data_IF_521940146661
#
_entry.id   IF_521940146661
#
_cell.length_a   1.000
_cell.length_b   1.000
_cell.length_c   1.000
_cell.angle_alpha   90.00
_cell.angle_beta   90.00
_cell.angle_gamma   90.00
#
_symmetry.space_group_name_H-M   'P 1'
#
loop_
_entity.id
_entity.type
_entity.pdbx_description
1 polymer ?
#
# COMPACT_ATOMS: atom_id res chain seq x y z
N UNK A 1 30.35 -12.60 -23.83
CA UNK A 1 29.16 -11.90 -23.40
C UNK A 1 29.33 -10.72 -22.40
N UNK A 2 29.65 -10.21 -22.67
CA UNK A 2 29.91 -8.91 -21.22
C UNK A 2 28.53 -8.96 -20.60
N UNK A 3 28.12 -9.04 -19.56
CA UNK A 3 27.19 -8.52 -19.15
C UNK A 3 26.34 -7.38 -18.62
N UNK A 4 26.09 -6.26 -19.47
CA UNK A 4 25.90 -5.51 -19.09
C UNK A 4 25.35 -5.08 -18.04
N UNK A 5 26.31 -4.11 -17.04
CA UNK A 5 26.15 -3.67 -15.52
C UNK A 5 24.79 -2.67 -16.04
N UNK A 6 23.30 -2.86 -15.56
CA UNK A 6 22.70 -1.98 -15.28
C UNK A 6 22.81 -1.17 -14.26
N UNK A 7 23.12 0.01 -15.19
CA UNK A 7 23.68 1.60 -14.70
C UNK A 7 22.28 1.90 -13.51
N UNK A 8 22.82 1.30 -12.05
CA UNK A 8 21.99 2.12 -11.11
C UNK A 8 21.21 3.12 -11.20
N UNK A 9 19.73 3.47 -11.21
CA UNK A 9 18.90 4.69 -11.65
C UNK A 9 19.34 5.62 -9.94
N UNK A 10 19.35 7.25 -10.33
CA UNK A 10 20.04 7.94 -9.46
C UNK A 10 19.47 9.40 -9.68
N UNK A 11 18.83 9.94 -8.88
CA UNK A 11 18.23 11.79 -8.95
C UNK A 11 19.16 12.37 -7.78
N UNK A 12 19.47 13.37 -8.25
CA UNK A 12 20.21 14.72 -7.45
C UNK A 12 18.83 15.16 -6.81
N UNK A 13 19.46 15.97 -5.21
CA UNK A 13 19.00 15.94 -4.58
C UNK A 13 19.91 17.79 -4.05
N UNK A 14 19.58 18.90 -4.02
CA UNK A 14 20.38 19.80 -2.98
C UNK A 14 20.30 19.81 -2.11
N UNK A 15 20.43 19.49 -0.58
CA UNK A 15 20.74 19.74 0.51
C UNK A 15 21.34 20.76 1.73
N UNK A 16 19.98 21.97 2.24
CA UNK A 16 20.90 22.36 3.19
C UNK A 16 21.02 22.57 4.58
N UNK A 17 22.25 21.99 4.94
CA UNK A 17 22.62 21.67 6.51
C UNK A 17 23.14 22.62 7.19
N UNK A 18 22.71 22.63 8.42
CA UNK A 18 23.07 23.50 9.59
C UNK A 18 24.43 22.62 10.36
N UNK A 19 25.25 23.26 9.71
CA UNK A 19 26.47 22.61 10.21
C UNK A 19 26.90 22.73 12.11
N UNK A 20 25.92 23.38 12.33
CA UNK A 20 26.53 23.44 14.50
C UNK A 20 25.44 22.49 15.22
N UNK A 21 23.69 22.11 14.08
CA UNK A 21 23.34 21.74 14.45
C UNK A 21 22.85 20.27 14.30
N UNK A 22 23.78 19.72 13.14
CA UNK A 22 24.29 18.56 12.44
C UNK A 22 22.55 18.71 12.00
N UNK A 23 21.79 19.27 11.02
CA UNK A 23 20.52 19.06 11.15
C UNK A 23 20.30 19.67 9.93
N UNK A 24 19.12 18.94 8.55
CA UNK A 24 19.11 19.26 7.77
C UNK A 24 17.85 20.34 7.86
N UNK A 25 17.87 21.36 7.17
CA UNK A 25 16.91 22.42 6.94
C UNK A 25 16.15 22.54 6.22
N UNK A 26 16.33 22.24 5.11
CA UNK A 26 15.50 22.10 3.35
C UNK A 26 16.34 21.63 2.89
N UNK A 27 15.48 20.43 1.42
CA UNK A 27 16.33 20.10 0.38
C UNK A 27 15.56 20.26 -1.06
N UNK A 28 15.78 21.08 -2.26
CA UNK A 28 15.82 21.54 -3.22
C UNK A 28 15.90 19.95 -3.90
N UNK A 29 14.24 19.37 -4.86
CA UNK A 29 13.94 18.62 -4.95
C UNK A 29 13.70 18.80 -6.82
N UNK A 30 13.98 18.18 -7.52
CA UNK A 30 12.94 17.64 -9.01
C UNK A 30 12.18 16.94 -8.87
N UNK A 31 11.39 17.03 -10.09
CA UNK A 31 10.14 15.73 -10.21
C UNK A 31 11.03 14.35 -9.87
N UNK A 32 12.23 13.54 -10.31
CA UNK A 32 12.55 12.50 -9.95
C UNK A 32 12.40 12.09 -8.10
N UNK A 33 12.39 13.16 -7.63
CA UNK A 33 12.54 12.76 -5.94
C UNK A 33 11.31 12.79 -5.39
N UNK A 34 10.63 14.01 -5.73
CA UNK A 34 8.74 14.09 -5.56
C UNK A 34 8.19 13.41 -5.75
N UNK A 35 8.45 12.72 -7.05
CA UNK A 35 7.33 11.73 -7.25
C UNK A 35 7.79 10.58 -6.93
N UNK A 36 9.09 10.35 -6.31
CA UNK A 36 9.27 9.02 -5.43
C UNK A 36 8.83 9.28 -3.90
N UNK A 37 8.82 10.37 -3.24
CA UNK A 37 8.39 11.12 -2.11
C UNK A 37 6.43 10.42 -2.28
N UNK A 38 5.87 11.25 -3.14
CA UNK A 38 4.06 11.02 -3.29
C UNK A 38 3.82 9.64 -3.91
N UNK A 39 5.15 9.35 -4.52
CA UNK A 39 4.29 7.45 -4.78
C UNK A 39 4.17 7.01 -3.77
N UNK A 40 4.56 7.32 -2.24
CA UNK A 40 4.57 6.25 -0.93
C UNK A 40 3.04 6.15 -0.33
N UNK A 41 2.23 7.71 -0.77
CA UNK A 41 0.44 7.46 -0.37
C UNK A 41 -0.23 6.40 -1.63
N UNK A 42 0.36 6.16 -2.37
CA UNK A 42 0.02 5.18 -3.41
C UNK A 42 0.32 3.79 -3.07
N UNK A 43 1.01 3.57 -2.10
CA UNK A 43 1.49 2.03 -2.27
C UNK A 43 0.38 1.32 -1.01
N UNK A 44 -0.06 0.33 -1.37
CA UNK A 44 -0.59 -0.48 -0.19
C UNK A 44 0.42 -1.03 1.19
N UNK A 45 -0.50 -0.75 2.00
CA UNK A 45 0.47 -1.60 3.32
C UNK A 45 0.86 -2.61 3.57
N UNK A 46 0.41 -3.75 2.65
CA UNK A 46 1.06 -4.93 2.25
C UNK A 46 2.28 -5.14 1.55
N UNK A 47 2.14 -3.68 0.39
CA UNK A 47 3.74 -3.39 -0.46
C UNK A 47 4.58 -3.22 0.55
N UNK A 48 4.34 -1.99 1.36
CA UNK A 48 5.26 -1.45 1.90
C UNK A 48 5.74 -2.47 3.15
N UNK A 49 5.51 -3.24 3.67
CA UNK A 49 5.52 -4.46 4.66
C UNK A 49 6.63 -5.57 3.90
N UNK A 50 6.03 -5.70 2.86
CA UNK A 50 7.29 -6.33 2.38
C UNK A 50 8.12 -5.61 1.62
N UNK A 51 8.40 -4.81 1.28
CA UNK A 51 9.21 -4.05 1.15
C UNK A 51 10.30 -3.70 2.14
N UNK A 52 10.03 -3.61 3.21
CA UNK A 52 10.42 -3.02 4.21
C UNK A 52 11.40 -4.31 4.83
N UNK A 53 10.89 -5.52 4.59
CA UNK A 53 11.39 -6.63 5.16
C UNK A 53 12.09 -7.64 4.57
N UNK A 54 12.10 -7.33 3.18
CA UNK A 54 13.23 -8.08 1.79
C UNK A 54 14.09 -7.20 2.00
N UNK A 55 14.48 -5.93 1.97
CA UNK A 55 15.48 -5.48 1.71
C UNK A 55 16.90 -6.30 2.18
N UNK A 56 17.65 -6.61 1.81
CA UNK A 56 18.81 -7.46 2.51
C UNK A 56 20.04 -6.97 2.64
N UNK A 57 19.85 -5.24 2.63
CA UNK A 57 21.47 -4.70 2.96
C UNK A 57 21.53 -4.28 4.06
N UNK A 58 20.74 -3.58 5.17
CA UNK A 58 20.37 -3.20 6.11
C UNK A 58 19.64 -4.49 7.02
N UNK A 59 19.59 -4.09 8.27
CA UNK A 59 18.57 -4.51 9.74
C UNK A 59 17.27 -4.58 8.86
N UNK A 60 16.53 -5.73 9.24
CA UNK A 60 15.07 -5.94 9.11
C UNK A 60 14.60 -4.62 10.11
N UNK A 61 13.83 -3.95 9.43
CA UNK A 61 12.99 -2.93 9.93
C UNK A 61 11.52 -3.72 9.97
N UNK A 62 10.98 -3.64 11.01
CA UNK A 62 9.42 -4.24 11.17
C UNK A 62 8.86 -2.67 11.29
N UNK A 63 7.46 -2.28 10.81
CA UNK A 63 6.44 -1.10 10.80
C UNK A 63 5.38 -2.27 11.62
N UNK A 64 5.85 -1.62 13.52
CA UNK A 64 4.97 -2.47 14.08
C UNK A 64 3.99 -3.76 14.01
N UNK A 65 2.85 -3.71 14.45
CA UNK A 65 2.30 -5.01 13.88
C UNK A 65 1.85 -5.38 12.92
N UNK A 66 2.28 -4.18 11.35
CA UNK A 66 1.71 -4.31 10.17
C UNK A 66 3.10 -5.36 9.85
N UNK A 67 3.99 -5.15 10.10
CA UNK A 67 4.97 -6.34 9.44
C UNK A 67 4.70 -7.38 9.75
N UNK A 68 4.11 -8.34 11.16
CA UNK A 68 3.57 -9.09 12.17
C UNK A 68 2.30 -9.73 11.23
N UNK A 69 1.88 -9.07 10.89
CA UNK A 69 -0.10 -9.41 10.32
C UNK A 69 0.60 -10.02 8.98
N UNK A 70 1.63 -9.10 7.97
CA UNK A 70 2.11 -9.82 6.72
C UNK A 70 2.63 -11.10 7.00
N UNK A 71 3.66 -10.92 7.44
CA UNK A 71 4.58 -12.23 7.58
C UNK A 71 3.52 -13.47 8.26
N UNK A 72 2.37 -13.38 8.93
CA UNK A 72 1.56 -14.34 9.82
C UNK A 72 1.13 -14.91 8.08
N UNK A 73 0.26 -13.75 7.83
CA UNK A 73 -0.20 -14.29 6.01
C UNK A 73 0.79 -14.96 5.41
N UNK A 74 1.83 -14.24 4.74
CA UNK A 74 2.79 -15.16 4.45
C UNK A 74 2.83 -16.44 4.69
N UNK A 75 3.30 -17.32 6.23
CA UNK A 75 3.08 -18.37 6.57
C UNK A 75 1.89 -19.44 6.64
N UNK A 76 1.00 -18.65 6.72
CA UNK A 76 -0.57 -19.29 6.68
C UNK A 76 -0.43 -20.14 4.87
N UNK A 77 -0.79 -21.35 5.07
CA UNK A 77 -1.13 -22.28 4.18
C UNK A 77 -2.25 -21.93 3.47
N UNK A 78 -2.23 -21.81 2.01
CA UNK A 78 -3.11 -21.57 1.31
C UNK A 78 -4.43 -22.04 1.19
N UNK A 79 -4.52 -23.27 1.87
CA UNK A 79 -5.76 -24.40 2.05
C UNK A 79 -6.46 -23.43 3.13
N UNK A 80 -6.05 -22.28 3.55
CA UNK A 80 -7.06 -21.31 4.78
C UNK A 80 -7.49 -20.01 4.13
N UNK A 81 -7.03 -19.76 2.70
CA UNK A 81 -8.15 -19.14 1.27
C UNK A 81 -9.37 -18.98 0.51
N UNK A 82 -9.70 -18.49 0.47
CA UNK A 82 -11.20 -19.36 -0.33
C UNK A 82 -10.71 -19.54 -1.79
N UNK A 83 -9.20 -19.08 -2.20
CA UNK A 83 -8.45 -19.73 -3.77
C UNK A 83 -7.06 -18.75 -3.25
N UNK A 84 -6.35 -19.89 -4.06
CA UNK A 84 -4.81 -19.30 -4.55
C UNK A 84 -4.70 -17.39 -4.98
N UNK A 85 -5.76 -17.19 -5.66
CA UNK A 85 -5.89 -15.42 -5.86
C UNK A 85 -6.28 -14.58 -4.57
N UNK A 86 -6.70 -15.10 -3.34
CA UNK A 86 -7.02 -14.37 -2.64
C UNK A 86 -5.87 -14.00 -1.78
N UNK A 87 -4.98 -15.44 -1.85
CA UNK A 87 -3.79 -15.40 -0.72
C UNK A 87 -2.58 -14.39 -1.13
N UNK A 88 -2.80 -14.28 -2.57
CA UNK A 88 -2.03 -13.49 -3.69
C UNK A 88 -2.08 -12.04 -3.74
N UNK A 89 -3.90 -11.55 -3.65
CA UNK A 89 -4.06 -10.40 -3.09
C UNK A 89 -3.64 -10.18 -2.11
N UNK A 90 -3.83 -10.43 -1.41
CA UNK A 90 -3.31 -9.92 0.43
C UNK A 90 -1.57 -9.90 -0.24
N UNK A 91 -0.77 -10.32 -0.44
CA UNK A 91 0.43 -10.93 -0.14
C UNK A 91 0.87 -9.67 -1.42
N UNK A 92 0.23 -9.23 -2.07
CA UNK A 92 1.12 -8.52 -3.36
C UNK A 92 -0.50 -7.96 -3.91
N UNK A 93 -0.81 -6.99 -2.85
CA UNK A 93 -1.80 -6.07 -3.61
C UNK A 93 -1.52 -5.11 -4.65
N UNK A 94 -2.29 -4.93 -5.42
CA UNK A 94 -2.42 -4.04 -6.57
C UNK A 94 -2.35 -2.40 -5.97
N UNK A 95 -1.56 -1.83 -7.01
CA UNK A 95 -1.17 -0.26 -6.72
C UNK A 95 -2.05 -0.10 -7.37
N UNK A 96 -3.45 1.18 -7.31
CA UNK A 96 -4.43 1.48 -8.23
C UNK A 96 -3.82 2.84 -9.02
N UNK A 97 -2.60 3.14 -8.76
CA UNK A 97 -1.83 4.30 -9.67
C UNK A 97 -0.66 4.03 -10.08
N UNK A 98 -0.97 2.59 -10.35
CA UNK A 98 0.41 1.50 -11.04
C UNK A 98 0.97 2.43 -12.68
N UNK A 99 0.09 2.42 -13.29
CA UNK A 99 0.23 3.59 -14.72
C UNK A 99 1.43 4.79 -14.22
N UNK A 100 1.06 5.39 -13.43
CA UNK A 100 1.79 6.40 -13.34
C UNK A 100 3.20 5.99 -12.45
N UNK A 101 3.25 4.97 -11.96
CA UNK A 101 4.35 4.97 -10.98
C UNK A 101 5.15 3.45 -11.86
N UNK A 102 4.79 3.09 -12.64
CA UNK A 102 5.89 2.02 -13.13
C UNK A 102 6.89 2.12 -14.07
N UNK A 103 7.05 3.35 -14.37
CA UNK A 103 8.19 4.12 -15.51
C UNK A 103 8.69 5.07 -14.70
N UNK A 104 8.61 5.45 -13.13
CA UNK A 104 9.20 6.22 -12.58
C UNK A 104 10.76 5.98 -12.56
N UNK A 105 11.49 6.77 -12.33
CA UNK A 105 13.16 6.60 -12.36
C UNK A 105 13.36 5.83 -10.93
N UNK A 106 12.83 6.35 -9.35
CA UNK A 106 12.79 5.86 -8.42
C UNK A 106 11.62 5.12 -7.95
N UNK A 107 10.79 4.13 -8.82
CA UNK A 107 9.81 3.51 -8.22
C UNK A 107 9.96 2.41 -7.58
N UNK A 108 9.92 2.39 -6.01
CA UNK A 108 10.21 1.37 -5.42
C UNK A 108 9.06 0.19 -4.99
N UNK A 109 7.93 0.54 -5.59
CA UNK A 109 7.05 -0.29 -6.25
C UNK A 109 7.77 -1.93 -6.27
N UNK A 110 8.30 -2.96 -6.10
CA UNK A 110 8.25 -4.40 -6.67
C UNK A 110 7.42 -6.02 -6.84
N UNK A 111 5.91 -4.89 -7.24
CA UNK A 111 5.27 -6.35 -7.51
C UNK A 111 4.96 -6.05 -8.75
N UNK A 112 5.17 -7.05 -9.46
CA UNK A 112 4.89 -7.27 -10.75
C UNK A 112 3.97 -6.63 -11.54
N UNK A 113 4.50 -6.06 -12.81
CA UNK A 113 2.78 -5.08 -13.81
C UNK A 113 1.62 -6.16 -13.74
N UNK A 114 0.48 -5.26 -13.67
CA UNK A 114 -0.83 -5.87 -13.65
C UNK A 114 -0.73 -6.98 -15.18
N UNK A 115 -0.91 -8.03 -15.36
CA UNK A 115 -1.42 -8.53 -16.57
C UNK A 115 -3.21 -9.01 -16.67
N UNK A 116 -3.08 -9.51 -17.89
CA UNK A 116 -4.41 -8.95 -18.26
C UNK A 116 -4.76 -10.63 -19.14
N UNK A 117 -5.93 -11.55 -18.79
CA UNK A 117 -5.74 -13.02 -19.40
C UNK A 117 -7.22 -13.09 -19.98
N UNK A 118 -7.03 -13.50 -21.05
CA UNK A 118 -8.59 -13.76 -21.59
C UNK A 118 -8.36 -15.25 -21.61
N UNK A 119 -9.14 -16.05 -22.45
CA UNK A 119 -9.32 -17.62 -22.76
C UNK A 119 -8.34 -18.12 -23.77
N UNK A 120 -7.87 -19.08 -23.53
CA UNK A 120 -6.67 -19.80 -24.28
C UNK A 120 -7.11 -20.35 -25.36
N UNK A 121 -8.75 -20.11 -26.02
CA UNK A 121 -9.14 -20.27 -26.73
C UNK A 121 -9.62 -19.12 -27.81
N UNK A 122 -8.80 -18.84 -28.79
CA UNK A 122 -8.89 -17.17 -29.37
C UNK A 122 -10.47 -16.93 -30.30
N UNK A 123 -11.01 -18.48 -30.43
CA UNK A 123 -12.30 -18.19 -30.92
C UNK A 123 -13.49 -18.38 -30.28
N UNK A 124 -12.99 -18.59 -28.97
CA UNK A 124 -13.96 -18.41 -27.56
C UNK A 124 -14.61 -16.60 -27.11
N UNK A 125 -12.36 -16.17 -27.26
CA UNK A 125 -12.76 -15.06 -26.78
C UNK A 125 -13.47 -13.87 -27.77
N UNK A 126 -13.55 -14.31 -29.59
CA UNK A 126 -14.41 -13.41 -30.17
C UNK A 126 -15.15 -13.76 -29.80
N UNK A 127 -15.95 -14.84 -29.71
CA UNK A 127 -17.52 -14.88 -29.28
C UNK A 127 -17.84 -14.18 -28.08
N UNK A 128 -19.36 -13.72 -28.35
CA UNK A 128 -20.12 -12.46 -27.48
C UNK A 128 -19.98 -13.36 -25.91
N UNK A 129 -19.75 -15.34 -26.07
CA UNK A 129 -20.25 -15.62 -25.03
C UNK A 129 -18.36 -15.62 -23.87
N UNK A 130 -17.77 -15.73 -24.68
CA UNK A 130 -16.50 -15.62 -24.13
C UNK A 130 -15.41 -14.88 -24.35
N UNK A 131 -15.90 -13.58 -24.21
CA UNK A 131 -15.47 -12.18 -24.48
C UNK A 131 -15.09 -11.90 -22.87
N UNK A 132 -14.20 -12.76 -21.91
CA UNK A 132 -14.18 -12.31 -20.69
C UNK A 132 -12.59 -11.91 -20.51
N UNK A 133 -12.51 -11.18 -19.42
CA UNK A 133 -10.89 -10.47 -18.65
C UNK A 133 -10.72 -11.03 -17.64
N UNK A 134 -9.66 -11.47 -17.20
CA UNK A 134 -9.01 -11.51 -15.61
C UNK A 134 -8.05 -10.87 -15.74
N UNK A 135 -7.46 -10.50 -14.36
CA UNK A 135 -5.98 -9.96 -13.83
C UNK A 135 -5.68 -11.21 -13.49
N UNK A 136 -6.09 -12.21 -13.11
CA UNK A 136 -6.05 -13.18 -12.60
C UNK A 136 -5.46 -14.48 -13.54
N UNK A 137 -4.60 -15.04 -13.46
CA UNK A 137 -4.13 -16.11 -14.55
C UNK A 137 -5.21 -17.62 -13.98
N UNK A 138 -5.54 -18.43 -14.87
CA UNK A 138 -6.42 -19.53 -15.04
C UNK A 138 -7.70 -19.53 -14.41
N UNK A 139 -8.11 -18.31 -14.18
CA UNK A 139 -9.45 -18.10 -14.30
C UNK A 139 -10.71 -19.10 -14.76
N UNK A 140 -11.61 -19.73 -14.83
CA UNK A 140 -12.45 -20.56 -15.48
C UNK A 140 -13.41 -19.70 -16.48
N UNK A 141 -12.96 -19.95 -18.07
CA UNK A 141 -14.01 -19.21 -18.99
C UNK A 141 -15.32 -19.91 -18.89
N UNK A 142 -16.60 -19.49 -19.78
CA UNK A 142 -17.70 -20.09 -19.52
C UNK A 142 -17.74 -21.25 -20.49
N UNK A 143 -16.59 -21.12 -21.43
CA UNK A 143 -16.53 -22.42 -22.24
C UNK A 143 -15.55 -23.94 -21.48
N UNK A 144 -15.49 -23.58 -20.40
CA UNK A 144 -14.90 -24.29 -19.22
C UNK A 144 -12.89 -24.60 -19.75
N UNK A 145 -12.36 -23.77 -20.40
CA UNK A 145 -11.33 -23.57 -20.44
C UNK A 145 -10.64 -22.32 -19.83
N UNK A 146 -9.35 -22.28 -19.59
CA UNK A 146 -9.05 -21.72 -18.58
C UNK A 146 -8.61 -20.20 -19.42
N UNK A 147 -8.20 -19.08 -18.29
CA UNK A 147 -7.92 -17.74 -19.08
C UNK A 147 -6.45 -17.57 -18.97
N UNK A 148 -5.67 -18.43 -19.61
CA UNK A 148 -4.32 -18.14 -19.37
C UNK A 148 -3.41 -17.43 -20.68
N UNK A 149 -4.26 -16.93 -21.25
CA UNK A 149 -3.17 -16.17 -23.00
C UNK A 149 -3.75 -14.64 -22.27
N UNK A 150 -2.14 -14.32 -22.02
CA UNK A 150 -1.98 -12.74 -21.89
C UNK A 150 -1.68 -12.20 -22.94
N UNK A 151 -2.78 -10.91 -22.27
CA UNK A 151 -2.69 -9.64 -23.46
C UNK A 151 -1.74 -8.71 -23.17
N UNK A 152 -1.14 -8.25 -23.41
CA UNK A 152 -0.52 -6.60 -23.34
C UNK A 152 -1.08 -5.72 -23.63
N UNK A 153 -2.16 -4.92 -22.82
CA UNK A 153 -2.61 -3.70 -22.52
C UNK A 153 -1.91 -2.31 -23.73
N UNK A 154 -2.18 -1.43 -24.58
CA UNK A 154 -1.66 -0.02 -25.03
C UNK A 154 -2.22 0.64 -24.32
N UNK A 155 -1.60 0.99 -23.55
CA UNK A 155 -1.79 2.07 -22.25
C UNK A 155 -0.65 3.43 -22.47
N UNK A 156 -1.59 4.33 -22.56
CA UNK A 156 -0.59 5.52 -22.26
C UNK A 156 0.57 5.40 -21.23
N UNK A 157 1.65 5.27 -21.29
CA UNK A 157 2.94 5.49 -20.32
C UNK A 157 2.62 6.64 -19.43
N UNK A 158 2.20 7.09 -18.50
CA UNK A 158 2.61 8.06 -17.62
C UNK A 158 3.97 7.48 -16.98
N UNK A 159 4.74 9.04 -16.57
CA UNK A 159 6.04 8.76 -16.03
C UNK A 159 5.58 9.94 -14.64
N UNK A 160 5.36 9.26 -13.46
CA UNK A 160 5.20 9.91 -12.66
C UNK A 160 4.32 11.13 -12.33
N UNK A 161 4.03 12.05 -11.51
CA UNK A 161 2.73 12.69 -10.84
C UNK A 161 2.87 14.43 -11.20
N UNK A 162 4.06 14.79 -11.25
CA UNK A 162 4.61 16.36 -11.35
C UNK A 162 5.09 16.26 -12.44
N UNK A 163 4.97 17.79 -13.03
CA UNK A 163 5.37 18.02 -14.14
C UNK A 163 7.25 17.80 -14.10
N UNK A 164 8.01 17.79 -15.26
CA UNK A 164 9.34 17.53 -15.09
C UNK A 164 9.97 18.44 -15.44
N UNK A 165 9.50 19.98 -15.10
CA UNK A 165 10.04 21.06 -15.04
C UNK A 165 9.71 21.75 -13.28
N UNK A 166 9.04 20.79 -12.57
CA UNK A 166 8.95 21.67 -11.12
C UNK A 166 9.78 20.85 -10.45
N UNK A 167 10.35 22.42 -9.64
CA UNK A 167 11.21 21.60 -8.25
C UNK A 167 10.35 22.31 -6.69
N UNK A 168 10.69 21.30 -6.20
CA UNK A 168 10.23 21.74 -4.87
C UNK A 168 11.04 21.62 -3.64
N UNK A 169 10.80 22.73 -2.32
CA UNK A 169 11.61 22.76 -1.05
C UNK A 169 10.60 21.83 -0.19
N UNK A 170 11.85 20.65 0.20
CA UNK A 170 11.26 20.10 1.23
C UNK A 170 12.18 19.84 2.38
N UNK A 171 11.29 20.06 3.25
CA UNK A 171 11.70 20.16 4.84
C UNK A 171 12.12 18.89 5.21
N UNK A 172 12.80 19.20 6.57
CA UNK A 172 12.85 18.04 7.40
C UNK A 172 12.31 16.87 8.01
N UNK A 173 10.85 17.14 7.92
CA UNK A 173 9.72 16.42 8.46
C UNK A 173 8.96 16.06 6.97
N UNK A 174 9.28 16.34 5.69
CA UNK A 174 9.13 15.78 4.49
C UNK A 174 8.02 16.74 3.87
N UNK A 175 7.64 17.93 4.70
CA UNK A 175 6.36 18.99 4.51
C UNK A 175 7.10 19.30 2.98
N UNK A 176 6.44 19.71 1.96
CA UNK A 176 6.70 19.58 0.28
C UNK A 176 6.16 20.96 0.40
N UNK A 177 7.16 22.02 -0.45
CA UNK A 177 5.92 23.03 -1.14
C UNK A 177 6.60 23.12 -2.30
N UNK A 178 6.31 24.16 -3.65
CA UNK A 178 7.20 24.16 -4.97
C UNK A 178 7.59 25.38 -4.47
N UNK A 179 8.72 25.41 -5.43
CA UNK A 179 9.54 26.32 -5.27
C UNK A 179 9.30 27.24 -6.32
N UNK A 180 8.66 28.57 -5.78
CA UNK A 180 8.64 29.26 -6.39
C UNK A 180 9.32 30.33 -6.63
N UNK A 181 10.65 30.70 -7.47
CA UNK A 181 11.38 31.92 -7.07
C UNK A 181 11.27 33.45 -7.27
N UNK A 182 9.63 33.36 -7.41
CA UNK A 182 9.36 35.11 -7.28
C UNK A 182 8.78 35.22 -5.75
N UNK A 183 8.88 34.08 -4.75
CA UNK A 183 8.19 34.47 -3.36
C UNK A 183 9.69 35.12 -2.72
N UNK A 184 10.90 34.98 -3.49
CA UNK A 184 12.28 35.73 -2.86
C UNK A 184 12.31 36.73 -2.32
N UNK A 185 11.07 37.70 -3.25
CA UNK A 185 11.79 39.19 -3.26
C UNK A 185 10.62 40.16 -2.38
N UNK A 186 9.34 39.12 -2.16
CA UNK A 186 8.37 40.42 -1.37
C UNK A 186 8.13 39.84 0.03
N UNK A 187 8.34 40.49 0.70
CA UNK A 187 8.61 40.83 2.49
C UNK A 187 6.89 39.53 3.31
N UNK A 188 6.02 39.96 2.26
CA UNK A 188 4.29 39.90 2.81
C UNK A 188 4.47 37.60 2.87
N UNK A 189 5.15 37.31 2.04
CA UNK A 189 4.90 36.15 1.74
C UNK A 189 5.99 34.93 2.22
N UNK A 190 7.29 35.51 2.89
CA UNK A 190 8.04 34.43 3.69
C UNK A 190 7.04 33.98 4.63
N UNK A 191 7.44 32.96 5.03
CA UNK A 191 7.01 32.12 6.53
C UNK A 191 8.42 32.57 7.20
N UNK A 192 7.28 33.73 8.21
CA UNK A 192 8.59 34.65 8.70
C UNK A 192 9.92 34.35 9.10
N UNK A 193 10.82 34.71 8.46
CA UNK A 193 12.19 33.52 8.34
C UNK A 193 12.35 32.30 8.58
N UNK A 194 13.29 31.32 8.14
CA UNK A 194 13.31 30.12 7.99
C UNK A 194 13.99 29.63 9.57
N UNK A 195 13.57 30.93 10.26
CA UNK A 195 14.08 30.73 11.87
C UNK A 195 15.85 30.87 11.92
N UNK A 196 15.86 31.56 10.53
CA UNK A 196 17.32 31.44 10.54
C UNK A 196 18.02 32.94 10.70
N UNK A 197 18.58 33.53 11.91
CA UNK A 197 19.21 34.69 11.63
C UNK A 197 20.76 34.54 11.49
N UNK A 198 21.12 33.40 10.98
CA UNK A 198 22.57 33.58 10.69
C UNK A 198 22.78 32.59 9.73
N UNK A 199 23.47 32.81 8.27
CA UNK A 199 23.87 31.79 7.51
C UNK A 199 25.11 31.26 7.15
N UNK A 200 26.08 32.04 8.35
CA UNK A 200 27.17 31.47 8.31
C UNK A 200 27.61 30.48 8.89
N UNK A 201 27.00 29.52 8.77
CA UNK A 201 26.96 28.13 9.64
C UNK A 201 26.39 26.97 8.53
N UNK A 202 25.78 27.32 7.23
CA UNK A 202 24.99 26.89 6.19
C UNK A 202 25.66 25.95 5.58
N UNK A 203 25.69 24.94 4.81
CA UNK A 203 26.36 24.45 3.61
C UNK A 203 25.21 23.69 2.93
N UNK A 204 25.17 24.00 1.64
CA UNK A 204 24.89 23.26 0.66
C UNK A 204 25.62 21.83 -0.06
N UNK A 205 24.91 20.95 -0.02
CA UNK A 205 25.76 19.50 -0.04
C UNK A 205 24.95 19.01 -1.14
N UNK A 206 25.25 19.02 -3.04
CA UNK A 206 24.49 18.19 -3.48
C UNK A 206 24.74 16.22 -3.35
N UNK A 207 23.97 15.46 -3.41
CA UNK A 207 23.69 14.28 -3.25
C UNK A 207 22.74 13.59 -4.21
N UNK A 208 23.12 11.98 -4.44
CA UNK A 208 22.62 11.65 -5.45
C UNK A 208 21.51 10.58 -4.70
N UNK A 209 20.81 10.20 -4.90
CA UNK A 209 19.82 9.17 -4.38
C UNK A 209 19.17 8.10 -5.18
N UNK A 210 19.72 6.73 -4.80
CA UNK A 210 19.15 5.48 -5.41
C UNK A 210 17.94 4.88 -5.30
N UNK A 211 17.44 4.33 -5.97
CA UNK A 211 15.65 3.79 -5.31
C UNK A 211 16.32 2.91 -4.04
N UNK A 212 16.93 2.04 -3.90
CA UNK A 212 17.36 1.30 -2.14
C UNK A 212 17.32 2.48 -1.13
N UNK A 213 18.02 3.67 -1.57
CA UNK A 213 18.27 4.91 -0.59
C UNK A 213 16.51 5.45 -0.73
N UNK A 214 15.76 5.40 -1.51
CA UNK A 214 14.07 5.78 -1.17
C UNK A 214 13.45 4.62 -0.34
N UNK A 215 13.99 3.40 -0.48
CA UNK A 215 13.72 2.48 0.49
C UNK A 215 13.80 2.54 2.18
N UNK A 216 15.03 3.09 2.24
CA UNK A 216 15.52 3.71 3.40
C UNK A 216 14.82 4.58 3.75
N UNK A 217 14.82 5.72 3.05
CA UNK A 217 13.98 7.10 3.53
C UNK A 217 12.30 6.39 3.64
N UNK A 218 12.02 5.64 2.97
CA UNK A 218 10.34 5.22 3.36
C UNK A 218 10.53 4.70 4.62
N UNK A 219 11.30 4.01 5.55
CA UNK A 219 11.51 3.21 6.45
C UNK A 219 11.70 4.86 7.62
N UNK A 220 12.75 5.55 7.56
CA UNK A 220 12.61 6.66 8.51
C UNK A 220 11.83 7.24 8.18
N UNK A 221 11.10 7.33 7.74
CA UNK A 221 9.90 8.36 7.11
C UNK A 221 8.57 7.94 8.51
N UNK A 222 8.07 6.71 7.90
CA UNK A 222 7.10 6.13 9.11
C UNK A 222 7.29 5.99 10.38
N UNK A 223 8.40 6.79 11.14
CA UNK A 223 9.07 6.45 12.41
C UNK A 223 9.60 7.76 12.52
N UNK A 224 10.31 8.63 11.88
CA UNK A 224 10.68 9.97 12.51
C UNK A 224 10.22 11.34 12.01
N UNK A 225 10.30 12.08 12.65
CA UNK A 225 9.84 13.47 12.41
C UNK A 225 10.46 14.28 11.80
N UNK A 226 12.06 14.13 11.88
CA UNK A 226 13.35 14.40 10.90
C UNK A 226 13.75 13.71 10.27
N UNK A 227 13.10 13.21 9.25
CA UNK A 227 13.47 12.25 8.29
C UNK A 227 14.93 12.64 7.15
N UNK A 228 15.19 13.45 6.86
CA UNK A 228 15.87 14.07 6.07
C UNK A 228 17.06 14.08 6.78
N UNK A 229 17.53 14.62 8.03
CA UNK A 229 18.64 14.56 9.42
C UNK A 229 18.66 13.37 9.19
N UNK A 230 17.45 12.30 9.71
CA UNK A 230 17.79 10.63 10.29
C UNK A 230 18.84 10.26 8.87
N UNK A 231 18.20 10.33 8.05
CA UNK A 231 18.49 9.75 6.73
C UNK A 231 19.95 10.10 6.29
N UNK A 232 20.81 11.58 6.14
CA UNK A 232 21.39 11.57 5.26
C UNK A 232 22.55 12.11 6.74
N UNK A 233 22.33 11.89 7.76
CA UNK A 233 23.09 12.50 8.75
C UNK A 233 23.38 11.49 10.00
N UNK A 234 22.17 11.20 10.05
CA UNK A 234 22.50 9.96 11.50
C UNK A 234 21.65 8.12 11.29
N UNK A 235 21.58 8.02 9.88
CA UNK A 235 21.38 6.66 9.36
C UNK A 235 21.70 5.81 10.20
N UNK A 236 23.03 5.42 10.58
CA UNK A 236 23.55 3.82 11.12
C UNK A 236 23.18 4.58 12.60
N UNK A 237 22.88 5.69 13.16
CA UNK A 237 22.28 5.51 15.16
C UNK A 237 20.83 5.70 14.90
N UNK A 238 19.97 5.96 13.74
CA UNK A 238 18.74 5.54 14.01
C UNK A 238 18.16 4.41 13.73
N UNK A 239 19.12 3.26 13.20
CA UNK A 239 18.72 1.66 12.75
C UNK A 239 19.14 1.11 14.07
N UNK A 240 20.48 1.37 14.64
CA UNK A 240 20.71 1.33 16.06
C UNK A 240 19.26 0.89 16.82
N UNK A 241 19.29 2.93 17.34
CA UNK A 241 18.12 2.62 18.00
C UNK A 241 16.98 2.22 17.96
N UNK A 242 16.62 1.54 16.47
CA UNK A 242 15.32 0.74 16.12
C UNK A 242 15.13 -0.56 16.66
N UNK A 243 16.55 -0.81 16.52
CA UNK A 243 17.35 -2.31 16.88
C UNK A 243 17.02 -2.71 18.83
N UNK A 244 17.58 -1.69 19.29
CA UNK A 244 17.53 -1.68 20.65
C UNK A 244 16.20 -1.81 21.38
N UNK A 245 15.25 -0.89 20.67
CA UNK A 245 13.52 -0.43 21.13
C UNK A 245 12.54 -1.10 20.54
N UNK A 246 13.04 -2.77 20.76
CA UNK A 246 11.73 -3.94 20.35
C UNK A 246 10.48 -3.72 21.09
N UNK A 247 10.28 -2.61 21.77
CA UNK A 247 8.98 -2.70 22.86
C UNK A 247 8.44 -1.44 23.11
N UNK A 248 8.94 0.06 21.97
CA UNK A 248 7.52 0.70 22.43
C UNK A 248 7.02 1.56 21.32
N UNK A 249 5.80 0.80 21.72
CA UNK A 249 4.50 0.97 21.13
C UNK A 249 4.18 2.56 21.39
N UNK A 250 4.18 3.74 20.78
CA UNK A 250 3.61 4.95 21.04
C UNK A 250 2.22 5.76 20.73
N UNK A 251 1.37 4.63 21.14
CA UNK A 251 -0.23 5.33 21.15
C UNK A 251 -0.77 5.59 22.53
N UNK A 252 -0.42 6.64 22.75
CA UNK A 252 -1.50 6.80 24.23
C UNK A 252 -2.32 8.14 23.18
N UNK A 253 -2.99 7.34 23.70
CA UNK A 253 -4.72 8.67 23.97
C UNK A 253 -5.51 8.30 22.61
N UNK A 254 -6.12 7.13 22.79
CA UNK A 254 -7.38 6.90 21.90
C UNK A 254 -8.54 6.62 23.21
N UNK A 255 -9.24 7.87 23.18
CA UNK A 255 -10.42 7.76 24.08
C UNK A 255 -11.44 6.52 23.53
N UNK A 256 -11.40 5.46 23.61
CA UNK A 256 -12.66 4.70 23.84
C UNK A 256 -13.86 5.35 24.32
N UNK A 257 -14.51 5.48 23.49
CA UNK A 257 -16.56 6.10 23.73
C UNK A 257 -16.85 5.14 23.77
N UNK A 258 -18.00 4.23 24.60
CA UNK A 258 -18.47 3.15 24.16
C UNK A 258 -20.16 3.79 22.65
N UNK A 259 -20.25 3.10 22.21
CA UNK A 259 -21.51 3.34 21.41
C UNK A 259 -22.52 2.03 20.83
N UNK A 260 -23.75 2.25 20.65
CA UNK A 260 -24.63 1.61 20.49
C UNK A 260 -24.95 1.15 18.71
N UNK A 261 -23.54 1.43 18.17
CA UNK A 261 -23.24 0.88 16.36
C UNK A 261 -24.03 -0.59 16.01
N UNK A 262 -24.67 -0.67 14.66
CA UNK A 262 -24.47 -1.94 14.27
C UNK A 262 -23.27 -2.98 14.57
N UNK A 263 -23.52 -4.04 15.06
CA UNK A 263 -22.56 -4.93 15.41
C UNK A 263 -21.97 -5.92 13.76
N UNK A 264 -20.39 -5.44 13.89
CA UNK A 264 -20.18 -6.47 12.19
C UNK A 264 -19.63 -7.76 13.06
N UNK A 265 -18.91 -7.76 14.01
CA UNK A 265 -18.50 -9.52 14.31
C UNK A 265 -18.20 -9.44 15.82
N UNK A 266 -17.73 -10.43 16.10
CA UNK A 266 -17.67 -10.78 17.78
C UNK A 266 -16.12 -11.03 18.03
N UNK A 267 -15.56 -10.81 18.98
CA UNK A 267 -14.04 -11.46 19.13
C UNK A 267 -14.36 -12.03 20.70
N UNK A 268 -13.91 -13.23 20.94
CA UNK A 268 -13.72 -13.75 22.24
C UNK A 268 -12.10 -13.45 23.00
N UNK A 269 -11.77 -12.42 23.65
CA UNK A 269 -10.76 -12.10 24.30
C UNK A 269 -10.10 -12.94 25.08
N UNK A 270 -9.42 -13.29 25.25
CA UNK A 270 -8.35 -14.19 26.44
C UNK A 270 -7.18 -13.34 26.71
N UNK A 271 -7.23 -12.82 28.33
CA UNK A 271 -6.33 -12.54 28.91
C UNK A 271 -5.78 -13.06 30.39
N UNK A 272 -4.80 -12.85 30.81
CA UNK A 272 -4.34 -13.18 31.75
C UNK A 272 -4.72 -12.45 33.12
N UNK A 273 -5.43 -13.09 34.14
CA UNK A 273 -5.76 -12.33 35.32
C UNK A 273 -4.84 -11.55 36.05
N UNK A 274 -3.49 -12.20 36.57
CA UNK A 274 -2.62 -11.77 37.31
C UNK A 274 -2.22 -10.08 36.98
N UNK A 275 -2.40 -9.70 35.51
CA UNK A 275 -1.42 -8.76 34.94
C UNK A 275 -2.42 -8.10 34.11
N UNK A 276 -4.09 -8.62 34.13
CA UNK A 276 -4.51 -7.81 33.07
C UNK A 276 -4.10 -7.84 31.44
N UNK A 277 -3.55 -8.94 31.17
CA UNK A 277 -2.48 -8.60 29.58
C UNK A 277 -3.21 -9.41 29.03
N UNK A 278 -3.87 -8.70 27.47
CA UNK A 278 -4.59 -9.31 26.89
C UNK A 278 -3.12 -10.62 26.08
N UNK A 279 -4.11 -11.65 26.02
CA UNK A 279 -2.69 -12.56 25.35
C UNK A 279 -3.03 -13.16 23.84
N UNK A 280 -4.60 -13.24 23.33
CA UNK A 280 -5.08 -13.44 21.96
C UNK A 280 -6.54 -13.14 22.04
N UNK A 281 -7.21 -13.12 20.67
CA UNK A 281 -8.17 -12.86 20.55
C UNK A 281 -8.84 -14.41 19.59
N UNK A 282 -10.08 -14.56 20.00
CA UNK A 282 -10.62 -15.70 18.60
C UNK A 282 -11.31 -15.12 18.13
N UNK A 283 -10.98 -14.93 17.07
CA UNK A 283 -11.49 -14.64 15.76
C UNK A 283 -12.38 -15.27 14.57
N UNK A 284 -13.68 -15.49 14.28
CA UNK A 284 -13.65 -15.63 12.81
C UNK A 284 -13.16 -15.49 11.54
N UNK A 285 -13.50 -15.90 10.53
CA UNK A 285 -13.63 -15.31 9.08
C UNK A 285 -13.70 -13.61 9.40
N UNK A 286 -15.16 -13.00 9.95
CA UNK A 286 -15.41 -12.37 9.23
C UNK A 286 -14.52 -11.10 9.80
N UNK A 287 -13.43 -11.16 11.00
CA UNK A 287 -12.80 -10.48 11.52
C UNK A 287 -11.29 -10.46 11.02
N UNK A 288 -11.01 -11.48 10.72
CA UNK A 288 -9.96 -11.79 9.90
C UNK A 288 -9.78 -11.47 8.53
N UNK A 289 -11.01 -11.46 7.60
CA UNK A 289 -10.86 -10.57 6.28
C UNK A 289 -11.13 -8.95 6.52
N UNK A 290 -11.52 -8.68 7.52
CA UNK A 290 -11.42 -7.42 8.37
C UNK A 290 -9.61 -7.17 8.62
N UNK A 291 -9.27 -7.50 9.49
CA UNK A 291 -7.68 -7.44 9.51
C UNK A 291 -6.97 -7.60 8.17
N UNK A 292 -7.30 -8.15 7.05
CA UNK A 292 -6.49 -8.33 6.14
C UNK A 292 -6.59 -7.37 4.78
N UNK A 293 -7.93 -6.92 5.14
CA UNK A 293 -7.68 -5.55 4.30
C UNK A 293 -6.76 -4.30 5.00
N UNK A 294 -6.44 -4.21 5.97
CA UNK A 294 -5.50 -2.79 6.00
C UNK A 294 -4.46 -3.45 4.94
N UNK A 295 -3.62 -4.85 4.88
CA UNK A 295 -2.64 -5.04 3.97
C UNK A 295 -3.03 -4.11 2.36
N UNK A 296 -4.04 -4.37 1.91
CA UNK A 296 -4.68 -3.76 0.61
C UNK A 296 -4.94 -2.61 0.71
N UNK A 297 -4.61 -1.93 1.56
CA UNK A 297 -5.28 -0.26 1.62
C UNK A 297 -4.13 0.60 1.17
N UNK A 298 -3.83 1.32 0.67
CA UNK A 298 -3.22 2.56 0.28
C UNK A 298 -3.07 3.15 0.94
N UNK A 299 -1.35 3.72 1.35
CA UNK A 299 -1.02 4.74 2.45
C UNK A 299 -1.56 5.70 2.46
N UNK A 300 -2.52 6.85 1.66
CA UNK A 300 -2.85 7.67 1.28
C UNK A 300 -4.24 8.01 1.42
N UNK A 301 -5.31 6.50 1.28
CA UNK A 301 -5.95 6.05 1.74
C UNK A 301 -6.30 6.44 3.54
N UNK A 302 -5.28 5.69 4.04
CA UNK A 302 -5.38 5.57 5.49
C UNK A 302 -5.21 6.63 5.88
N UNK A 303 -4.34 7.89 5.32
CA UNK A 303 -4.05 9.12 5.87
C UNK A 303 -5.24 10.15 5.54
N UNK A 304 -6.13 9.70 4.57
CA UNK A 304 -6.75 10.56 4.44
C UNK A 304 -8.15 10.04 5.14
N UNK A 305 -8.75 8.65 5.76
CA UNK A 305 -9.38 8.02 6.72
C UNK A 305 -9.44 8.97 7.97
N UNK A 306 -7.78 9.61 8.07
CA UNK A 306 -7.45 9.46 9.85
C UNK A 306 -6.70 11.30 9.13
N UNK A 307 -7.40 11.95 8.73
CA UNK A 307 -7.01 13.65 7.76
C UNK A 307 -5.84 13.85 8.29
N UNK A 308 -4.98 12.86 8.10
CA UNK A 308 -3.57 13.42 7.96
C UNK A 308 -2.60 13.33 9.37
N UNK A 309 -3.35 12.59 10.03
CA UNK A 309 -2.85 12.23 11.08
C UNK A 309 -2.56 10.85 11.91
N UNK A 310 -1.87 10.19 10.96
CA UNK A 310 -1.69 9.06 11.13
C UNK A 310 -0.95 8.53 12.61
N UNK A 311 0.04 9.67 12.69
CA UNK A 311 0.85 9.31 13.98
C UNK A 311 2.48 8.80 13.13
N UNK A 312 2.10 8.43 11.93
CA UNK A 312 3.35 7.93 10.97
C UNK A 312 4.65 8.85 10.81
N UNK A 313 5.16 9.47 11.60
CA UNK A 313 6.37 10.37 11.51
C UNK A 313 6.03 11.59 10.67
N UNK A 314 6.68 11.37 9.20
CA UNK A 314 6.96 12.49 8.48
C UNK A 314 5.84 12.41 7.32
N UNK A 315 5.03 11.07 7.22
CA UNK A 315 3.98 10.90 6.36
C UNK A 315 2.86 11.68 6.29
N UNK A 316 2.54 12.03 7.43
CA UNK A 316 1.67 13.27 8.08
C UNK A 316 1.64 14.43 6.95
N UNK A 317 3.05 14.72 7.23
CA UNK A 317 3.07 16.31 6.69
C UNK A 317 3.19 15.86 5.10
N UNK A 318 4.10 14.68 4.81
CA UNK A 318 4.11 14.74 3.29
C UNK A 318 2.22 14.56 2.25
N UNK A 319 1.39 13.91 3.04
CA UNK A 319 0.11 13.74 3.02
C UNK A 319 -0.12 15.18 2.85
N UNK A 320 -0.32 16.12 3.84
CA UNK A 320 -1.14 17.17 4.13
C UNK A 320 -0.31 18.45 3.14
N UNK A 321 0.87 18.03 2.46
CA UNK A 321 1.52 19.03 1.53
C UNK A 321 0.91 18.37 -0.08
N UNK A 322 0.06 17.28 -0.03
CA UNK A 322 -0.10 17.05 -1.20
C UNK A 322 -1.72 17.53 -1.29
N UNK A 323 -2.51 17.47 0.03
CA UNK A 323 -3.10 17.91 -0.05
C UNK A 323 -3.23 19.30 -0.42
N UNK A 324 -2.89 20.34 0.65
CA UNK A 324 -2.56 21.65 -0.11
C UNK A 324 -1.93 22.01 -1.38
N UNK A 325 -1.57 20.98 -2.03
CA UNK A 325 -0.97 21.33 -3.80
C UNK A 325 -1.83 22.01 -4.42
N UNK A 326 -1.61 22.86 -5.42
CA UNK A 326 -2.48 23.37 -6.41
C UNK A 326 -1.69 22.13 -7.95
N UNK A 327 -2.95 21.57 -7.98
CA UNK A 327 -3.00 20.42 -8.55
C UNK A 327 -2.98 20.88 -10.14
N UNK A 328 -3.30 21.89 -10.68
CA UNK A 328 -3.61 22.79 -11.95
C UNK A 328 -2.15 23.35 -12.17
N UNK A 329 -1.21 23.40 -11.17
CA UNK A 329 0.20 24.09 -11.63
C UNK A 329 0.73 22.67 -12.15
N UNK A 330 0.89 21.85 -10.77
CA UNK A 330 2.15 21.00 -10.60
C UNK A 330 1.99 19.92 -10.55
N UNK A 331 0.86 19.28 -10.64
CA UNK A 331 0.33 18.02 -11.33
C UNK A 331 0.27 17.55 -13.08
N UNK A 332 0.28 16.13 -13.51
CA UNK A 332 0.16 16.20 -14.85
C UNK A 332 -1.23 15.79 -15.42
N UNK A 333 -2.30 16.19 -14.20
CA UNK A 333 -4.11 16.17 -14.10
C UNK A 333 -4.32 16.39 -12.98
N UNK A 334 -5.46 16.54 -13.11
CA UNK A 334 -6.74 17.31 -12.24
C UNK A 334 -6.52 15.95 -11.56
N UNK A 335 -7.22 14.75 -11.83
CA UNK A 335 -7.89 13.55 -11.45
C UNK A 335 -6.63 13.13 -10.59
N UNK A 336 -5.14 13.53 -10.28
CA UNK A 336 -4.29 12.78 -9.49
C UNK A 336 -4.40 13.09 -8.67
N UNK A 337 -4.58 14.23 -7.90
CA UNK A 337 -4.74 14.90 -6.67
C UNK A 337 -6.01 14.08 -5.58
N UNK A 338 -7.00 13.56 -6.64
CA UNK A 338 -8.00 12.76 -5.51
C UNK A 338 -7.55 11.10 -5.38
N UNK A 339 -6.80 10.95 -6.52
CA UNK A 339 -5.82 9.45 -6.78
C UNK A 339 -5.02 9.26 -5.51
N UNK A 340 -3.94 10.70 -5.24
CA UNK A 340 -2.83 10.67 -4.42
C UNK A 340 -3.67 10.43 -3.04
N UNK A 341 -4.24 11.59 -2.54
CA UNK A 341 -5.43 12.32 -1.30
C UNK A 341 -6.19 11.19 -1.22
N UNK A 342 -7.10 10.91 -1.93
CA UNK A 342 -8.20 9.87 -1.94
C UNK A 342 -7.67 8.11 -2.42
N UNK A 343 -6.52 8.02 -1.91
CA UNK A 343 -5.88 6.75 -2.71
C UNK A 343 -7.22 5.66 -2.60
N UNK A 344 -7.26 4.53 -3.38
CA UNK A 344 -8.03 3.34 -3.61
C UNK A 344 -7.41 2.60 -3.67
N UNK A 345 -8.40 1.66 -3.16
CA UNK A 345 -8.21 -0.25 -3.39
C UNK A 345 -8.09 -0.37 -4.56
N UNK A 346 -7.59 -1.27 -5.40
CA UNK A 346 -7.34 -1.63 -6.93
C UNK A 346 -8.73 -2.10 -7.30
N UNK A 347 -9.06 -2.57 -8.53
CA UNK A 347 -10.17 -2.82 -8.63
C UNK A 347 -9.90 -4.46 -8.26
N UNK A 348 -11.27 -5.21 -8.01
CA UNK A 348 -11.15 -6.26 -7.39
C UNK A 348 -11.27 -6.76 -6.09
N UNK A 349 -10.10 -5.55 -5.10
CA UNK A 349 -9.88 -5.49 -4.25
C UNK A 349 -10.42 -5.60 -2.75
N UNK A 350 -11.67 -4.81 -3.13
CA UNK A 350 -12.98 -4.63 -2.33
C UNK A 350 -13.91 -5.84 -1.53
N UNK A 351 -13.71 -5.72 -0.28
CA UNK A 351 -14.29 -6.67 0.08
C UNK A 351 -15.88 -6.19 0.17
N UNK A 352 -17.17 -7.14 0.21
CA UNK A 352 -18.09 -6.52 -0.08
C UNK A 352 -19.08 -5.75 1.40
N UNK A 353 -18.41 -6.48 2.36
CA UNK A 353 -18.81 -6.01 4.14
C UNK A 353 -17.31 -5.29 4.36
N UNK A 354 -16.74 -4.42 3.68
CA UNK A 354 -15.79 -3.66 4.02
C UNK A 354 -16.14 -1.93 5.19
N UNK A 355 -15.93 -2.72 6.11
CA UNK A 355 -16.28 -1.45 7.49
C UNK A 355 -15.58 -0.39 7.29
N UNK A 356 -14.23 -0.40 6.26
CA UNK A 356 -13.52 0.82 6.39
C UNK A 356 -14.20 1.45 5.06
N UNK A 357 -13.89 3.20 5.00
CA UNK A 357 -14.49 3.89 3.88
C UNK A 357 -13.26 4.13 3.08
N UNK A 358 -12.61 3.37 2.37
CA UNK A 358 -11.84 3.32 1.14
C UNK A 358 -12.47 2.55 0.03
N UNK A 359 -12.27 3.72 -0.94
CA UNK A 359 -13.45 3.14 -2.19
C UNK A 359 -12.25 2.18 -2.92
N UNK A 360 -12.93 2.20 -4.01
CA UNK A 360 -12.33 0.80 -4.76
C UNK A 360 -12.23 2.00 -6.02
N UNK A 361 -11.22 1.63 -6.88
CA UNK A 361 -10.84 2.34 -8.88
C UNK A 361 -12.20 1.53 -9.32
N UNK A 362 -13.46 2.32 -10.06
CA UNK A 362 -14.15 1.24 -10.80
C UNK A 362 -13.20 0.83 -11.86
N UNK A 363 -14.22 -0.10 -11.89
CA UNK A 363 -13.65 -1.42 -13.19
C UNK A 363 -13.91 -0.71 -14.55
N UNK A 364 -12.21 -0.90 -15.06
CA UNK A 364 -12.00 -0.23 -16.22
C UNK A 364 -12.48 -1.03 -17.56
N UNK A 365 -13.68 -0.81 -18.51
CA UNK A 365 -14.00 -1.47 -19.36
C UNK A 365 -12.93 -1.60 -20.65
N UNK A 366 -12.59 -2.88 -21.31
CA UNK A 366 -11.53 -2.80 -22.05
C UNK A 366 -12.18 -3.66 -23.72
N UNK A 367 -11.56 -3.36 -24.77
CA UNK A 367 -11.98 -3.64 -25.64
C UNK A 367 -10.93 -4.63 -25.94
N UNK A 368 -11.34 -5.57 -26.55
CA UNK A 368 -10.39 -6.55 -26.90
C UNK A 368 -10.39 -6.12 -28.95
N UNK A 369 -9.16 -5.72 -29.73
CA UNK A 369 -9.31 -5.23 -30.66
C UNK A 369 -8.13 -6.46 -31.14
N UNK A 370 -8.93 -6.76 -32.93
CA UNK A 370 -8.13 -7.38 -33.54
C UNK A 370 -7.72 -6.73 -35.17
N UNK A 371 -6.41 -6.42 -35.60
CA UNK A 371 -5.84 -6.14 -36.42
C UNK A 371 -5.01 -7.29 -37.28
N UNK A 372 -6.00 -7.60 -38.80
CA UNK A 372 -5.71 -8.67 -39.53
C UNK A 372 -4.40 -8.14 -40.55
N UNK A 373 -3.61 -8.89 -39.96
CA UNK A 373 -2.06 -8.42 -40.93
C UNK A 373 -2.31 -9.27 -42.02
N UNK A 374 -1.66 -9.36 -43.31
CA UNK A 374 -1.55 -10.23 -44.59
C UNK A 374 -0.34 -10.95 -44.09
N UNK A 375 0.10 -10.56 -42.89
CA UNK A 375 1.63 -11.40 -42.71
C UNK A 375 1.05 -12.07 -41.19
N UNK A 376 1.21 -13.84 -41.00
CA UNK A 376 0.30 -14.57 -39.97
C UNK A 376 0.64 -14.17 -38.62
N UNK A 377 0.88 -13.07 -37.87
CA UNK A 377 0.61 -12.65 -37.01
C UNK A 377 -0.33 -11.38 -36.97
N UNK A 378 -1.23 -12.01 -36.16
CA UNK A 378 -2.87 -11.26 -35.93
C UNK A 378 -2.14 -10.51 -34.28
N UNK A 379 -2.21 -9.22 -34.48
CA UNK A 379 -2.12 -8.17 -33.39
C UNK A 379 -2.77 -8.12 -32.27
N UNK A 380 -3.16 -9.13 -31.18
CA UNK A 380 -4.19 -8.83 -30.75
C UNK A 380 -3.79 -7.46 -29.35
N UNK A 381 -4.48 -6.85 -29.25
CA UNK A 381 -3.88 -5.90 -28.33
C UNK A 381 -5.62 -5.47 -27.04
N UNK A 382 -5.06 -5.02 -25.80
CA UNK A 382 -6.26 -4.63 -25.02
C UNK A 382 -5.93 -2.86 -24.88
N UNK A 383 -7.33 -2.13 -25.54
CA UNK A 383 -7.04 -0.86 -25.66
C UNK A 383 -8.28 -0.64 -24.37
N UNK A 384 -8.23 0.79 -23.95
CA UNK A 384 -9.04 1.45 -22.95
C UNK A 384 -10.44 1.88 -24.30
N UNK A 385 -11.56 1.85 -23.58
CA UNK A 385 -12.82 2.23 -24.41
C UNK A 385 -12.90 3.46 -24.65
N UNK A 386 -12.66 3.94 -25.86
CA UNK A 386 -12.76 5.44 -27.19
C UNK A 386 -11.44 5.31 -27.93
N UNK A 387 -10.73 4.99 -27.75
CA UNK A 387 -9.36 5.19 -28.87
C UNK A 387 -9.29 3.93 -30.33
N UNK A 388 -10.07 4.39 -31.25
CA UNK A 388 -10.17 3.44 -32.04
C UNK A 388 -9.37 3.79 -33.69
N UNK A 389 -8.37 2.96 -33.70
CA UNK A 389 -7.78 3.22 -34.82
C UNK A 389 -8.28 2.83 -36.32
N UNK A 390 -8.55 3.81 -37.21
CA UNK A 390 -9.06 3.03 -38.72
C UNK A 390 -8.75 1.49 -38.72
N UNK A 391 -9.61 0.49 -38.99
CA UNK A 391 -9.50 -0.29 -39.99
C UNK A 391 -9.66 -1.87 -38.47
N UNK A 392 -9.42 -1.62 -37.35
CA UNK A 392 -9.42 -2.37 -36.43
C UNK A 392 -11.23 -3.20 -35.90
N UNK A 393 -10.76 -4.31 -35.72
CA UNK A 393 -12.01 -4.56 -35.28
C UNK A 393 -11.91 -4.74 -33.90
N UNK A 394 -12.81 -4.31 -32.80
CA UNK A 394 -12.92 -4.25 -31.41
C UNK A 394 -14.32 -4.77 -30.62
N UNK A 395 -13.82 -5.56 -29.56
CA UNK A 395 -15.03 -6.21 -29.00
C UNK A 395 -14.68 -5.80 -27.53
N UNK A 396 -16.15 -5.73 -26.72
CA UNK A 396 -16.00 -5.09 -25.88
C UNK A 396 -15.83 -6.63 -24.79
N UNK A 397 -14.42 -6.33 -23.62
CA UNK A 397 -14.56 -7.26 -22.73
C UNK A 397 -15.29 -7.43 -21.45
N UNK A 398 -16.02 -8.51 -21.18
CA UNK A 398 -16.39 -8.58 -20.02
C UNK A 398 -15.38 -8.80 -18.54
N UNK A 399 -15.08 -7.88 -17.76
CA UNK A 399 -14.04 -8.22 -16.74
C UNK A 399 -14.91 -9.40 -15.53
N UNK A 400 -13.66 -10.02 -15.36
CA UNK A 400 -14.13 -10.99 -14.20
C UNK A 400 -13.89 -11.01 -12.91
N UNK A 401 -14.52 -10.92 -12.02
CA UNK A 401 -14.34 -11.15 -10.69
C UNK A 401 -13.70 -12.05 -10.15
N UNK A 402 -12.78 -12.18 -9.35
CA UNK A 402 -12.06 -13.59 -8.44
C UNK A 402 -13.50 -14.17 -7.88
N UNK A 403 -13.42 -15.57 -8.41
CA UNK A 403 -13.97 -16.17 -7.64
C UNK A 403 -13.30 -17.28 -6.79
N UNK A 404 -13.93 -17.50 -5.37
CA UNK A 404 -14.12 -18.66 -4.09
C UNK A 404 -14.42 -19.74 -4.94
N UNK A 405 -13.17 -20.68 -4.23
CA UNK A 405 -13.25 -22.04 -4.91
C UNK A 405 -14.35 -22.91 -3.85
N UNK A 406 -15.13 -22.24 -3.14
CA UNK A 406 -16.17 -22.50 -2.51
C UNK A 406 -17.24 -22.85 -3.88
N UNK A 407 -17.79 -23.88 -4.16
CA UNK A 407 -18.82 -23.74 -5.04
C UNK A 407 -20.10 -24.11 -3.95
N UNK A 408 -21.43 -23.28 -4.37
CA UNK A 408 -22.42 -23.87 -3.69
C UNK A 408 -22.79 -23.31 -2.21
N UNK A 409 -22.78 -21.97 -2.09
CA UNK A 409 -23.70 -21.67 -1.14
C UNK A 409 -24.27 -20.09 -1.77
N UNK A 410 -26.10 -20.39 -2.38
CA UNK A 410 -26.45 -19.58 -2.47
C UNK A 410 -27.61 -18.43 -1.39
N UNK A 411 -26.77 -18.21 -0.32
CA UNK A 411 -27.23 -16.92 0.91
C UNK A 411 -26.03 -15.90 0.32
N UNK A 412 -26.37 -14.53 0.87
CA UNK A 412 -26.34 -13.75 0.53
C UNK A 412 -24.66 -13.19 1.26
N UNK A 413 -24.07 -13.70 2.18
CA UNK A 413 -23.02 -13.83 2.43
C UNK A 413 -22.25 -13.72 1.68
N UNK A 414 -21.20 -12.51 1.76
CA UNK A 414 -20.01 -12.46 0.40
C UNK A 414 -18.74 -12.86 0.21
N UNK A 415 -17.82 -12.84 -0.62
CA UNK A 415 -16.91 -13.51 -0.82
C UNK A 415 -15.50 -12.84 0.16
N UNK A 416 -15.58 -13.53 1.00
CA UNK A 416 -14.43 -13.06 1.65
C UNK A 416 -12.66 -13.26 1.59
N UNK A 417 -11.42 -13.48 1.97
CA UNK A 417 -9.90 -13.78 1.66
C UNK A 417 -9.86 -14.76 2.18
N UNK A 418 -10.34 -15.71 3.37
CA UNK A 418 -10.44 -16.91 4.25
C UNK A 418 -11.66 -17.61 3.83
N UNK A 419 -11.07 -18.72 4.20
CA UNK A 419 -12.25 -20.20 4.31
C UNK A 419 -13.60 -20.03 5.14
N UNK A 420 -14.47 -19.93 4.59
CA UNK A 420 -15.86 -19.56 5.40
C UNK A 420 -16.46 -21.00 5.64
N UNK A 421 -16.90 -21.38 7.04
CA UNK A 421 -16.56 -20.90 8.31
C UNK A 421 -15.46 -21.08 8.89
N UNK A 422 -14.50 -20.18 9.32
CA UNK A 422 -13.28 -20.61 9.89
C UNK A 422 -12.82 -20.03 11.23
N UNK A 423 -12.36 -20.50 12.10
CA UNK A 423 -11.54 -19.80 13.14
C UNK A 423 -10.01 -19.88 13.59
N UNK A 424 -9.62 -18.38 14.25
CA UNK A 424 -8.15 -18.15 14.58
C UNK A 424 -8.51 -17.66 15.03
N UNK A 425 -6.94 -17.40 15.66
CA UNK A 425 -5.76 -17.09 16.51
C UNK A 425 -5.24 -15.88 16.31
N UNK A 426 -5.25 -14.80 17.28
CA UNK A 426 -4.72 -13.61 16.47
C UNK A 426 -3.94 -13.16 18.31
N UNK A 427 -2.80 -12.55 17.92
CA UNK A 427 -2.02 -12.46 19.29
C UNK A 427 -2.33 -10.72 19.11
N UNK A 428 -1.16 -10.17 20.34
CA UNK A 428 -1.23 -8.56 20.33
C UNK A 428 -0.59 -7.93 19.07
N UNK A 429 -0.01 -9.13 18.74
CA UNK A 429 0.98 -8.17 17.29
C UNK A 429 0.35 -8.56 16.11
N UNK A 430 -1.19 -8.65 16.06
CA UNK A 430 -1.82 -8.78 15.33
C UNK A 430 -1.02 -10.56 14.50
N UNK A 431 -0.49 -11.06 14.65
CA UNK A 431 0.37 -12.40 14.15
C UNK A 431 -1.16 -13.18 13.64
N UNK A 432 -1.98 -13.74 12.91
CA UNK A 432 -2.98 -14.67 12.94
C UNK A 432 -2.66 -15.78 12.80
N UNK A 433 -3.02 -17.06 13.58
CA UNK A 433 -3.12 -18.51 12.90
C UNK A 433 -4.22 -19.34 13.18
N UNK A 434 -4.60 -20.34 12.34
CA UNK A 434 -5.33 -21.21 12.24
C UNK A 434 -5.72 -21.53 13.83
N UNK A 435 -6.74 -21.55 14.87
CA UNK A 435 -7.36 -22.00 15.96
C UNK A 435 -8.04 -23.28 15.90
N UNK A 436 -7.53 -23.94 16.71
CA UNK A 436 -7.48 -25.29 16.93
C UNK A 436 -7.61 -25.55 18.70
N UNK A 437 -8.18 -26.58 19.29
CA UNK A 437 -7.82 -26.86 20.60
C UNK A 437 -6.58 -27.24 20.89
N UNK A 438 -5.85 -27.47 20.08
CA UNK A 438 -4.36 -28.17 20.41
C UNK A 438 -3.59 -26.98 20.40
N UNK A 439 -3.98 -26.24 19.11
CA UNK A 439 -3.11 -24.52 19.04
C UNK A 439 -3.25 -23.65 20.61
N UNK A 440 -4.25 -23.37 20.98
CA UNK A 440 -4.29 -22.88 21.76
C UNK A 440 -4.00 -23.73 23.28
N UNK A 441 -4.10 -25.04 23.59
CA UNK A 441 -3.17 -25.51 24.48
C UNK A 441 -1.61 -25.47 24.17
N UNK A 442 -0.86 -25.39 23.08
CA UNK A 442 0.43 -25.41 22.76
C UNK A 442 0.90 -24.02 23.10
N UNK A 443 0.07 -23.07 22.85
CA UNK A 443 0.51 -21.64 23.24
C UNK A 443 0.86 -21.35 25.00
N UNK A 444 -0.35 -22.05 25.47
CA UNK A 444 -0.79 -22.01 26.69
C UNK A 444 0.70 -22.25 27.40
N UNK A 445 1.53 -23.50 27.10
CA UNK A 445 2.07 -24.51 27.90
C UNK A 445 3.24 -23.45 27.35
N UNK A 446 3.39 -23.68 26.52
CA UNK A 446 4.86 -22.20 25.50
C UNK A 446 5.12 -21.53 26.28
N UNK A 447 4.00 -20.93 26.47
CA UNK A 447 3.77 -19.59 27.56
C UNK A 447 4.13 -19.55 29.33
N UNK A 448 3.97 -21.13 29.49
CA UNK A 448 3.75 -21.23 31.05
C UNK A 448 2.48 -20.81 31.80
N UNK A 449 1.43 -20.56 31.35
CA UNK A 449 -0.04 -19.98 31.85
C UNK A 449 -0.60 -21.08 32.11
N UNK A 450 -1.15 -21.38 33.43
CA UNK A 450 -2.01 -21.97 33.83
C UNK A 450 -3.49 -21.61 33.54
N UNK A 451 -4.63 -22.79 33.18
CA UNK A 451 -5.87 -22.41 33.21
C UNK A 451 -6.59 -21.50 33.96
N UNK A 452 -6.02 -21.89 35.34
CA UNK A 452 -6.58 -20.91 36.61
C UNK A 452 -6.12 -19.67 36.54
N UNK A 453 -5.35 -19.06 35.60
CA UNK A 453 -4.84 -17.77 35.40
C UNK A 453 -5.64 -17.20 34.23
N UNK A 454 -6.21 -17.43 33.38
CA UNK A 454 -7.29 -17.31 32.49
C UNK A 454 -8.59 -16.17 32.99
N UNK A 455 -9.00 -15.72 32.09
CA UNK A 455 -10.16 -15.24 32.25
C UNK A 455 -10.98 -14.45 30.49
N UNK A 456 -11.64 -14.94 29.94
CA UNK A 456 -12.39 -14.95 28.48
C UNK A 456 -13.70 -13.99 28.88
N UNK A 457 -13.50 -13.07 27.90
CA UNK A 457 -14.75 -12.20 27.73
C UNK A 457 -14.82 -11.95 26.01
N UNK A 458 -16.18 -11.96 25.75
CA UNK A 458 -16.52 -11.51 24.27
C UNK A 458 -17.10 -10.30 24.20
N UNK A 459 -16.65 -9.68 23.07
CA UNK A 459 -16.59 -7.97 22.48
C UNK A 459 -17.10 -8.28 21.30
N UNK A 460 -18.09 -6.91 21.32
CA UNK A 460 -18.73 -6.70 19.94
C UNK A 460 -17.72 -5.89 19.36
N UNK A 461 -17.35 -5.91 17.72
CA UNK A 461 -16.81 -5.07 16.90
C UNK A 461 -17.47 -4.48 15.91
N UNK A 462 -17.43 -3.20 16.17
CA UNK A 462 -17.86 -2.43 14.91
C UNK A 462 -17.25 -1.28 14.25
N UNK A 463 -17.83 -0.05 13.74
CA UNK A 463 -17.38 0.45 12.86
C UNK A 463 -16.27 1.73 13.17
N UNK A 464 -16.70 1.93 14.77
CA UNK A 464 -15.27 2.93 15.58
C UNK A 464 -14.62 2.40 15.87
N UNK A 465 -14.82 0.49 16.27
CA UNK A 465 -13.25 0.20 16.93
C UNK A 465 -12.59 -0.17 15.79
N UNK A 466 -12.88 -0.44 14.71
CA UNK A 466 -12.03 -0.49 13.19
C UNK A 466 -11.44 0.68 13.06
N UNK A 467 -12.12 1.80 13.35
CA UNK A 467 -11.22 2.95 13.32
C UNK A 467 -10.23 3.36 14.01
N UNK A 468 -10.78 2.98 15.54
CA UNK A 468 -9.42 2.58 16.37
C UNK A 468 -8.61 1.60 16.11
N UNK A 469 -8.31 0.64 15.75
CA UNK A 469 -6.96 -0.09 14.92
C UNK A 469 -6.45 0.34 13.84
N UNK A 470 -6.95 1.50 13.46
CA UNK A 470 -6.25 2.18 12.12
C UNK A 470 -5.04 3.25 12.73
N UNK A 471 -5.27 3.23 13.96
CA UNK A 471 -4.49 4.73 14.50
C UNK A 471 -3.71 4.06 15.49
N UNK A 472 -3.54 2.59 15.97
CA UNK A 472 -2.55 1.36 16.74
C UNK A 472 -1.80 1.03 15.43
#
# INVERSE_FOLDING_TARGET
>A
MAAASSTEKKATLRILVDENKNKVLYAEAGKDIVDALVSFLTLPLGTIARIVSNDSDKEKVSVGCLSSLYQSVANLDVKHFSSDIFKEMVLRPRNSSEVYCQNMKLNIDNTEKTKYFVCADLDCSLRTSGRLLSLFRNQTCKCGKLMNLEILPKFFNSEGFVHNSSTFTIFDDLKMIPDNFHRSVSEESQPKNFGMENFSSTKIVTVSVTQKEIVDLLKISLLSNTSLTDFFLRREVFYQNISLNKGTTVFNNVKAEPCNGEMFCSLKIVWRKSDNKILFALADDDFIDILLTFLIFPLGGVEYMLNGNSCLGSIDNLYKSVVDLDCKKYLKSLDLKDNLVKSRVAQYFKLKNQILTIDEVPVVKYSFCLERSSSADDICNLQDNGIYYSGMTCEDLISVKPRSSTINHSSSSGIGFVNCPSLYMVNNDLVVTPCSSMSVLSFLIEAGISSSELDEKIISVGKIEVNHFIEM
#
